data_IF_147101423333
#
_entry.id   IF_147101423333
#
_cell.length_a   1.000
_cell.length_b   1.000
_cell.length_c   1.000
_cell.angle_alpha   90.00
_cell.angle_beta   90.00
_cell.angle_gamma   90.00
#
_symmetry.space_group_name_H-M   'P 1'
#
loop_
_entity.id
_entity.type
_entity.pdbx_description
1 polymer ?
#
# COMPACT_ATOMS: atom_id res chain seq x y z
N UNK A 1 -5.73 -19.19 6.41
CA UNK A 1 -4.59 -18.63 6.74
C UNK A 1 -4.85 -17.08 6.62
N UNK A 2 -4.48 -16.54 7.55
CA UNK A 2 -4.24 -14.98 7.58
C UNK A 2 -2.65 -15.10 7.40
N UNK A 3 -2.32 -14.14 6.54
CA UNK A 3 -0.91 -13.83 6.33
C UNK A 3 -0.17 -12.83 7.60
N UNK A 4 0.57 -13.16 8.05
CA UNK A 4 0.61 -12.18 8.80
C UNK A 4 2.41 -11.31 8.22
N UNK A 5 1.33 -10.94 7.27
CA UNK A 5 2.28 -9.83 6.90
C UNK A 5 1.63 -8.69 6.86
N UNK A 6 2.47 -7.66 8.13
CA UNK A 6 2.64 -6.88 8.76
C UNK A 6 3.12 -5.67 7.68
N UNK A 7 3.49 -4.70 7.23
CA UNK A 7 4.18 -3.64 6.64
C UNK A 7 4.71 -2.84 7.56
N UNK A 8 5.90 -3.00 8.22
CA UNK A 8 6.33 -1.99 9.08
C UNK A 8 7.04 -1.11 8.95
N UNK A 9 7.80 -1.03 7.39
CA UNK A 9 8.30 -0.04 6.53
C UNK A 9 7.36 0.87 6.66
N UNK A 10 5.93 0.62 5.80
CA UNK A 10 5.25 1.55 5.76
C UNK A 10 4.60 2.01 6.54
N UNK A 11 4.43 1.51 7.93
CA UNK A 11 3.87 2.08 9.73
C UNK A 11 4.70 3.01 9.98
N UNK A 12 6.02 2.38 9.53
CA UNK A 12 7.12 3.74 9.97
C UNK A 12 7.20 4.85 9.23
N UNK A 13 7.08 4.77 7.97
CA UNK A 13 7.35 5.74 7.09
C UNK A 13 6.18 6.70 7.41
N UNK A 14 4.87 5.94 7.60
CA UNK A 14 3.96 6.85 8.13
C UNK A 14 3.65 7.26 9.13
N UNK A 15 4.65 6.99 9.99
CA UNK A 15 4.64 7.76 11.40
C UNK A 15 5.55 8.68 11.46
N UNK A 16 6.58 8.87 10.12
CA UNK A 16 7.56 9.82 10.48
C UNK A 16 7.03 10.80 9.45
N UNK A 17 6.29 10.66 8.80
CA UNK A 17 5.69 11.52 8.12
C UNK A 17 4.21 12.38 9.10
N UNK A 18 4.59 11.68 10.20
CA UNK A 18 3.33 13.00 11.43
C UNK A 18 2.20 12.12 10.88
N UNK A 19 1.91 11.62 10.15
CA UNK A 19 0.53 11.25 9.57
C UNK A 19 -0.45 10.26 10.15
N UNK A 20 -1.52 10.65 10.30
CA UNK A 20 -2.52 9.27 10.60
C UNK A 20 -3.21 8.33 9.28
N UNK A 21 -3.37 7.08 9.30
CA UNK A 21 -3.75 6.32 8.67
C UNK A 21 -5.23 7.13 7.92
N UNK A 22 -5.67 7.76 8.54
CA UNK A 22 -6.85 8.94 7.92
C UNK A 22 -6.04 9.99 7.39
N UNK A 23 -5.08 10.68 7.51
CA UNK A 23 -4.32 11.35 7.16
C UNK A 23 -4.14 10.90 5.08
N UNK A 24 -3.63 9.54 5.09
CA UNK A 24 -2.98 9.24 4.45
C UNK A 24 -4.27 8.62 3.11
N UNK A 25 -5.48 8.38 4.01
CA UNK A 25 -6.53 8.35 2.77
C UNK A 25 -7.14 9.31 2.34
N UNK A 26 -6.81 10.76 2.92
CA UNK A 26 -7.01 11.99 2.44
C UNK A 26 -5.86 12.49 1.37
N UNK A 27 -4.59 12.11 1.60
CA UNK A 27 -3.58 12.37 0.57
C UNK A 27 -4.09 11.60 -0.88
N UNK A 28 -4.33 10.23 -0.39
CA UNK A 28 -4.89 9.17 -1.53
C UNK A 28 -6.00 9.88 -2.29
N UNK A 29 -6.77 10.27 -1.77
CA UNK A 29 -8.03 10.96 -2.26
C UNK A 29 -7.60 12.11 -3.13
N UNK A 30 -6.43 12.94 -2.87
CA UNK A 30 -5.81 14.16 -3.45
C UNK A 30 -5.47 13.73 -4.78
N UNK A 31 -4.63 12.29 -4.89
CA UNK A 31 -4.33 12.03 -5.83
C UNK A 31 -5.11 11.19 -6.72
N UNK A 32 -6.49 10.99 -6.49
CA UNK A 32 -7.57 10.49 -7.47
C UNK A 32 -8.04 8.87 -6.87
N UNK A 33 -6.96 8.33 -5.67
CA UNK A 33 -7.25 7.14 -5.61
C UNK A 33 -8.57 7.33 -4.10
N UNK A 34 -9.45 7.05 -4.50
CA UNK A 34 -10.74 6.58 -3.21
C UNK A 34 -10.39 5.31 -3.00
N UNK A 35 -10.07 5.31 -1.39
CA UNK A 35 -10.13 4.17 -0.89
C UNK A 35 -10.70 4.81 1.17
N UNK A 36 -11.45 3.33 1.65
CA UNK A 36 -11.96 3.85 2.63
C UNK A 36 -10.91 3.43 4.19
N UNK A 37 -10.78 4.04 5.20
CA UNK A 37 -9.67 4.14 6.35
C UNK A 37 -9.95 2.64 6.61
N UNK A 38 -10.98 1.87 6.46
CA UNK A 38 -11.04 0.51 7.13
C UNK A 38 -10.29 -0.21 6.45
N UNK A 39 -10.43 0.01 4.54
CA UNK A 39 -9.81 -1.13 3.73
C UNK A 39 -8.69 -0.67 3.63
N UNK A 40 -7.99 0.43 3.80
CA UNK A 40 -6.50 1.09 3.94
C UNK A 40 -5.76 0.17 5.54
N UNK A 41 -6.78 0.22 6.73
CA UNK A 41 -6.21 -0.66 7.33
C UNK A 41 -5.94 -1.78 7.26
N UNK A 42 -7.58 -2.86 6.85
CA UNK A 42 -6.87 -4.57 6.30
C UNK A 42 -5.77 -4.40 5.20
N UNK A 43 -5.87 -3.43 4.48
CA UNK A 43 -4.60 -4.15 3.92
C UNK A 43 -3.29 -3.77 4.81
N UNK A 44 -2.87 -2.63 5.45
CA UNK A 44 -1.85 -2.58 6.69
C UNK A 44 -1.50 -3.94 7.38
N UNK A 45 -2.78 -4.18 7.39
CA UNK A 45 -2.66 -5.57 8.30
C UNK A 45 -2.34 -6.57 7.84
N UNK A 46 -2.44 -6.80 6.54
CA UNK A 46 -2.11 -7.85 6.02
C UNK A 46 -3.29 -8.69 5.21
N UNK A 47 -4.73 -8.19 5.81
CA UNK A 47 -5.63 -8.93 5.58
C UNK A 47 -6.61 -8.79 4.37
N UNK A 48 -6.10 -7.94 3.54
CA UNK A 48 -6.13 -7.80 2.52
C UNK A 48 -4.49 -7.35 1.24
N UNK A 49 -5.00 -7.60 -0.03
CA UNK A 49 -3.70 -6.85 -0.80
C UNK A 49 -3.49 -5.66 -1.17
N UNK A 50 -2.23 -5.01 -1.56
CA UNK A 50 -2.40 -4.03 -2.43
C UNK A 50 -2.50 -4.02 -3.58
N UNK A 51 -3.15 -3.16 -3.87
CA UNK A 51 -2.98 -3.30 -5.54
C UNK A 51 -1.73 -1.96 -6.39
N UNK A 52 -1.31 -2.31 -7.63
CA UNK A 52 -0.01 -1.86 -7.83
C UNK A 52 -0.45 -0.31 -7.64
N UNK A 53 -1.34 0.46 -8.25
CA UNK A 53 -1.37 1.54 -8.04
C UNK A 53 -2.19 2.40 -6.72
N UNK A 54 -2.36 1.36 -5.94
CA UNK A 54 -2.33 1.82 -4.07
C UNK A 54 -0.97 1.84 -3.83
N UNK A 55 0.14 1.08 -4.05
CA UNK A 55 1.41 0.74 -3.43
C UNK A 55 2.31 2.40 -4.50
N UNK A 56 1.75 2.64 -5.26
CA UNK A 56 2.38 3.48 -6.17
C UNK A 56 2.31 5.01 -5.18
N UNK A 57 1.04 5.36 -5.39
CA UNK A 57 0.67 6.24 -4.61
C UNK A 57 0.72 6.20 -3.32
N UNK A 58 0.95 5.55 -2.86
CA UNK A 58 1.18 5.45 -1.34
C UNK A 58 3.06 5.87 -1.21
N UNK A 59 3.66 5.53 -2.27
CA UNK A 59 5.26 5.67 -2.21
C UNK A 59 5.45 6.97 -2.66
N UNK A 60 4.70 7.57 -3.36
CA UNK A 60 4.45 8.97 -4.01
C UNK A 60 4.29 9.98 -2.71
N UNK A 61 3.52 9.53 -1.71
CA UNK A 61 2.74 10.42 -0.63
C UNK A 61 4.12 10.53 0.29
N UNK A 62 4.70 9.20 0.47
CA UNK A 62 5.22 9.31 1.78
C UNK A 62 7.06 9.47 1.47
N UNK A 63 7.14 9.54 -0.09
CA UNK A 63 8.66 9.84 -1.03
C UNK A 63 9.49 8.49 -1.10
N UNK A 64 8.94 7.21 -0.99
CA UNK A 64 9.83 6.56 -0.56
C UNK A 64 9.60 5.38 -1.69
N UNK A 65 10.45 4.63 -1.85
CA UNK A 65 10.36 3.27 -3.04
C UNK A 65 9.43 2.45 -2.39
N UNK A 66 7.90 1.98 -3.21
CA UNK A 66 7.13 0.76 -2.88
C UNK A 66 7.70 -0.34 -3.02
N UNK A 67 8.76 -0.62 -3.41
CA UNK A 67 9.76 -2.12 -3.04
C UNK A 67 10.14 -1.98 -1.67
N UNK A 68 11.01 -0.52 -0.98
CA UNK A 68 10.71 -0.41 0.09
C UNK A 68 9.62 -0.49 1.63
N UNK A 69 9.01 0.22 0.76
CA UNK A 69 7.59 0.22 1.94
C UNK A 69 6.50 -0.96 2.00
N UNK A 70 6.65 -1.63 0.81
CA UNK A 70 5.89 -2.66 0.88
C UNK A 70 6.52 -4.21 0.93
N UNK A 71 7.62 -4.49 0.86
CA UNK A 71 8.80 -5.35 0.74
C UNK A 71 9.01 -5.85 -0.90
N UNK A 72 10.14 -6.16 -1.42
CA UNK A 72 10.63 -6.49 -2.85
C UNK A 72 9.81 -7.81 -2.99
N UNK A 73 8.97 -8.75 -2.26
CA UNK A 73 8.17 -9.60 -2.61
C UNK A 73 6.94 -9.78 -3.01
N UNK A 74 6.42 -9.06 -2.40
CA UNK A 74 4.94 -8.58 -2.09
C UNK A 74 4.65 -7.21 -3.19
N UNK A 75 5.71 -6.59 -3.01
CA UNK A 75 5.71 -5.61 -4.58
C UNK A 75 5.95 -6.38 -5.93
N UNK A 76 6.55 -7.29 -5.69
CA UNK A 76 7.06 -8.20 -7.29
C UNK A 76 5.97 -9.39 -7.43
N UNK A 77 5.21 -9.34 -6.58
CA UNK A 77 4.09 -10.44 -6.34
C UNK A 77 2.70 -9.77 -6.96
N UNK A 78 2.74 -8.04 -7.07
CA UNK A 78 1.54 -7.45 -7.75
C UNK A 78 1.86 -7.31 -8.95
N UNK A 79 3.02 -6.85 -9.24
CA UNK A 79 2.97 -6.53 -10.52
C UNK A 79 3.30 -8.04 -11.44
N UNK A 80 3.51 -8.87 -11.16
CA UNK A 80 3.17 -9.89 -11.52
C UNK A 80 2.05 -10.95 -11.98
N UNK A 81 1.43 -10.53 -10.66
CA UNK A 81 -0.12 -10.93 -10.83
C UNK A 81 -1.04 -9.57 -11.85
N UNK A 82 -0.55 -8.52 -11.54
CA UNK A 82 -1.57 -8.03 -12.75
C UNK A 82 -0.88 -8.19 -14.39
N UNK A 83 0.30 -8.30 -14.53
CA UNK A 83 0.70 -8.67 -15.98
C UNK A 83 0.06 -10.50 -16.09
N UNK A 84 0.37 -11.40 -15.61
CA UNK A 84 -1.22 -12.21 -15.66
C UNK A 84 -2.28 -12.19 -16.28
N UNK A 85 -2.95 -11.38 -15.39
CA UNK A 85 -4.22 -10.87 -15.67
C UNK A 85 -4.79 -10.00 -17.02
N UNK A 86 -3.69 -9.44 -17.12
CA UNK A 86 -3.99 -8.39 -18.81
C UNK A 86 -3.58 -9.73 -19.97
N UNK A 87 -3.33 -10.85 -20.07
CA UNK A 87 -2.87 -11.63 -20.82
C UNK A 87 -4.12 -12.86 -20.73
N UNK A 88 -4.81 -12.63 -20.25
CA UNK A 88 -6.17 -13.61 -20.25
C UNK A 88 -7.25 -13.21 -20.93
#
# INVERSE_FOLDING_TARGET
MRKEVTFPKLRGAIASMGISQKGLVSLMEEKGLVITPSSLSNKINGERDFKRTEMQVISEILGESPVDLFFNVEYTNCVLKEMKSKTA
#
